data_IF_596572800637
#
_entry.id   IF_596572800637
#
_cell.length_a   1.000
_cell.length_b   1.000
_cell.length_c   1.000
_cell.angle_alpha   90.00
_cell.angle_beta   90.00
_cell.angle_gamma   90.00
#
_symmetry.space_group_name_H-M   'P 1'
#
loop_
_entity.id
_entity.type
_entity.pdbx_description
1 polymer ?
#
# COMPACT_ATOMS: atom_id res chain seq x y z
N UNK A 1 14.21 -11.28 -12.55
CA UNK A 1 12.37 -11.46 -12.45
C UNK A 1 12.46 -12.20 -10.94
N UNK A 2 13.31 -13.56 -10.62
CA UNK A 2 12.96 -13.95 -9.74
C UNK A 2 12.60 -12.64 -8.18
N UNK A 3 13.71 -12.14 -7.78
CA UNK A 3 13.55 -11.43 -6.81
C UNK A 3 12.30 -10.42 -7.09
N UNK A 4 11.66 -10.16 -7.98
CA UNK A 4 10.17 -9.37 -8.03
C UNK A 4 9.01 -9.95 -7.93
N UNK A 5 9.18 -11.12 -8.28
CA UNK A 5 7.99 -12.04 -7.89
C UNK A 5 8.20 -12.97 -6.83
N UNK A 6 9.34 -12.65 -5.60
CA UNK A 6 8.90 -13.01 -4.55
C UNK A 6 8.41 -11.64 -3.26
N UNK A 7 9.24 -10.43 -4.04
CA UNK A 7 8.64 -9.15 -3.79
C UNK A 7 6.94 -9.58 -3.51
N UNK A 8 6.76 -10.19 -4.97
CA UNK A 8 4.91 -9.65 -5.11
C UNK A 8 4.29 -10.39 -4.27
N UNK A 9 5.02 -11.92 -4.23
CA UNK A 9 4.29 -12.39 -3.07
C UNK A 9 4.32 -12.47 -1.18
N UNK A 10 5.58 -11.79 -1.51
CA UNK A 10 5.75 -11.32 -0.25
C UNK A 10 4.76 -9.94 0.02
N UNK A 11 4.27 -9.40 -0.85
CA UNK A 11 3.16 -8.18 -0.34
C UNK A 11 2.14 -8.61 -0.80
N UNK A 12 1.81 -9.66 -1.01
CA UNK A 12 0.35 -10.52 -1.21
C UNK A 12 0.04 -10.92 0.27
N UNK A 13 1.30 -12.19 0.58
CA UNK A 13 0.88 -12.60 1.66
C UNK A 13 0.72 -11.25 2.95
N UNK A 14 1.26 -10.21 3.09
CA UNK A 14 1.06 -8.95 4.02
C UNK A 14 -0.10 -8.44 4.30
N UNK A 15 -0.84 -8.40 2.98
CA UNK A 15 -1.79 -7.92 2.45
C UNK A 15 -2.97 -9.33 2.81
N UNK A 16 -2.73 -10.22 2.79
CA UNK A 16 -3.75 -10.91 3.30
C UNK A 16 -3.80 -11.21 5.03
N UNK A 17 -2.53 -11.30 5.64
CA UNK A 17 -2.59 -10.96 7.21
C UNK A 17 -2.70 -9.41 7.63
N UNK A 18 -2.96 -8.93 6.95
CA UNK A 18 -3.89 -7.36 7.17
C UNK A 18 -5.30 -7.46 7.40
N UNK A 19 -5.92 -8.35 6.44
CA UNK A 19 -7.00 -8.28 6.05
C UNK A 19 -7.67 -9.76 7.18
N UNK A 20 -6.84 -10.70 7.74
CA UNK A 20 -7.14 -11.97 8.66
C UNK A 20 -6.96 -11.63 10.02
N UNK A 21 -6.14 -10.24 10.44
CA UNK A 21 -6.04 -10.02 11.59
C UNK A 21 -7.54 -9.75 12.71
N UNK A 22 -9.01 -9.76 11.86
CA UNK A 22 -9.85 -8.81 12.43
C UNK A 22 -10.85 -10.10 12.81
N UNK A 23 -10.54 -11.16 13.46
CA UNK A 23 -11.24 -11.90 14.26
C UNK A 23 -11.90 -10.99 15.90
N UNK A 24 -11.61 -10.17 15.65
CA UNK A 24 -11.90 -9.53 17.10
C UNK A 24 -12.10 -8.04 17.02
N UNK A 25 -12.81 -7.15 16.75
CA UNK A 25 -13.75 -6.08 17.14
C UNK A 25 -13.27 -4.92 16.07
N UNK A 26 -14.24 -4.54 15.38
CA UNK A 26 -14.63 -3.30 14.42
C UNK A 26 -13.24 -2.96 13.72
N UNK A 27 -13.44 -3.13 12.50
CA UNK A 27 -12.90 -2.67 10.86
C UNK A 27 -11.61 -1.88 11.07
N UNK A 28 -10.53 -2.89 11.38
CA UNK A 28 -9.37 -1.54 11.81
C UNK A 28 -8.87 -1.01 10.64
N UNK A 29 -9.58 0.10 10.47
CA UNK A 29 -8.82 1.25 9.80
C UNK A 29 -7.32 1.28 9.47
N UNK A 30 -6.74 0.53 10.23
CA UNK A 30 -4.75 0.70 10.23
C UNK A 30 -4.60 -0.76 9.06
N UNK A 31 -5.51 -1.78 9.41
CA UNK A 31 -5.47 -3.17 8.77
C UNK A 31 -5.89 -2.99 7.13
N UNK A 32 -7.22 -1.93 7.10
CA UNK A 32 -7.31 -1.07 5.41
C UNK A 32 -6.37 -0.27 4.72
N UNK A 33 -5.81 0.45 5.65
CA UNK A 33 -4.70 1.24 5.42
C UNK A 33 -3.56 0.10 4.76
N UNK A 34 -2.97 -0.75 5.46
CA UNK A 34 -1.65 -1.51 5.17
C UNK A 34 -2.50 -2.71 3.89
N UNK A 35 -3.31 -3.21 3.99
CA UNK A 35 -3.79 -3.99 2.43
C UNK A 35 -4.01 -2.80 1.30
N UNK A 36 -4.50 -1.67 1.44
CA UNK A 36 -4.72 -0.83 0.29
C UNK A 36 -3.15 -0.49 -0.05
N UNK A 37 -2.08 0.02 1.12
CA UNK A 37 -0.92 -0.02 0.80
C UNK A 37 -0.33 -0.76 -0.24
N UNK A 38 -0.13 -1.75 0.40
CA UNK A 38 0.21 -3.51 0.09
C UNK A 38 -0.38 -3.67 -1.58
N UNK A 39 -1.90 -3.07 -1.29
CA UNK A 39 -2.38 -3.39 -3.37
C UNK A 39 -1.69 -2.24 -4.16
N UNK A 40 -0.89 -1.47 -3.76
CA UNK A 40 -0.44 -0.15 -4.18
C UNK A 40 1.13 -0.61 -4.66
N UNK A 41 1.40 -1.47 -3.58
CA UNK A 41 3.11 -1.93 -4.18
C UNK A 41 3.13 -2.95 -4.86
N UNK A 42 2.16 -4.16 -4.57
CA UNK A 42 1.59 -4.90 -5.91
C UNK A 42 1.48 -4.63 -7.32
N UNK A 43 0.66 -3.54 -7.18
CA UNK A 43 0.39 -2.86 -8.98
C UNK A 43 1.93 -2.36 -9.15
N UNK A 44 2.47 -1.18 -8.41
CA UNK A 44 3.87 -0.93 -8.66
C UNK A 44 4.95 -2.43 -9.77
N UNK A 45 5.11 -3.01 -8.64
CA UNK A 45 5.54 -4.27 -9.16
C UNK A 45 5.66 -5.11 -10.06
N UNK A 46 4.09 -5.39 -10.40
CA UNK A 46 3.01 -5.90 -11.52
C UNK A 46 3.75 -5.20 -12.93
N UNK A 47 3.60 -4.04 -13.02
CA UNK A 47 3.77 -3.16 -13.98
C UNK A 47 5.65 -2.74 -14.18
N UNK A 48 6.19 -3.00 -13.36
CA UNK A 48 7.66 -3.32 -13.52
C UNK A 48 8.54 -4.17 -14.42
N UNK A 49 7.35 -5.57 -13.67
CA UNK A 49 7.37 -6.72 -14.20
C UNK A 49 7.08 -6.79 -16.17
N UNK A 50 5.83 -6.21 -16.02
CA UNK A 50 5.12 -5.80 -16.95
C UNK A 50 6.38 -5.44 -18.33
N UNK A 51 7.11 -3.90 -17.97
CA UNK A 51 7.74 -3.57 -18.96
C UNK A 51 9.25 -4.36 -19.51
N UNK A 52 9.27 -4.76 -18.25
CA UNK A 52 10.59 -5.81 -18.44
C UNK A 52 10.25 -6.96 -19.44
N UNK A 53 9.05 -7.68 -18.75
CA UNK A 53 8.70 -8.99 -20.36
C UNK A 53 8.26 -8.30 -21.76
N UNK A 54 8.21 -6.92 -22.32
CA UNK A 54 7.85 -6.11 -23.09
C UNK A 54 9.21 -5.81 -23.70
N UNK A 55 10.05 -5.34 -23.16
CA UNK A 55 11.65 -5.02 -23.23
C UNK A 55 12.37 -6.61 -24.20
N UNK A 56 12.03 -7.59 -23.09
CA UNK A 56 12.36 -8.73 -23.12
C UNK A 56 11.88 -9.83 -24.50
N UNK A 57 10.17 -9.40 -24.41
CA UNK A 57 9.96 -10.29 -26.07
C UNK A 57 10.41 -9.35 -27.58
N UNK A 58 10.31 -8.09 -26.98
CA UNK A 58 11.04 -7.07 -28.53
C UNK A 58 12.24 -7.67 -28.91
N UNK A 59 13.04 -8.29 -28.21
CA UNK A 59 14.23 -8.75 -28.37
C UNK A 59 14.13 -10.65 -28.28
N UNK A 60 13.76 -11.10 -27.73
CA UNK A 60 13.67 -12.49 -27.88
C UNK A 60 12.79 -13.39 -28.75
N UNK A 61 11.82 -12.92 -29.04
CA UNK A 61 10.49 -13.48 -30.23
C UNK A 61 11.42 -13.58 -31.60
N UNK A 62 11.28 -14.85 -32.34
CA UNK A 62 11.91 -14.41 -33.21
C UNK A 62 10.94 -13.83 -35.03
N UNK A 63 9.87 -14.50 -33.97
CA UNK A 63 8.90 -13.47 -34.87
C UNK A 63 7.86 -12.25 -35.05
N UNK A 64 8.29 -11.27 -35.42
CA UNK A 64 8.45 -10.33 -35.68
C UNK A 64 6.63 -9.97 -35.57
N UNK A 65 6.04 -10.73 -35.91
CA UNK A 65 4.24 -10.26 -35.55
C UNK A 65 4.11 -10.53 -34.32
N UNK A 66 4.40 -11.74 -33.98
CA UNK A 66 3.88 -12.67 -32.46
C UNK A 66 4.67 -11.44 -31.65
N UNK A 67 6.06 -11.12 -31.75
CA UNK A 67 6.99 -9.81 -31.05
C UNK A 67 5.59 -8.40 -30.81
N UNK A 68 5.62 -8.05 -31.97
CA UNK A 68 4.59 -6.99 -31.91
C UNK A 68 3.33 -6.62 -31.14
N UNK A 69 3.00 -7.88 -31.14
CA UNK A 69 1.47 -8.35 -30.59
C UNK A 69 1.40 -8.09 -29.63
N UNK A 70 2.40 -8.97 -28.72
CA UNK A 70 2.77 -9.16 -27.40
C UNK A 70 3.34 -8.15 -26.95
N UNK A 71 4.11 -7.15 -27.64
CA UNK A 71 4.25 -6.14 -26.82
C UNK A 71 3.13 -5.05 -26.60
N UNK A 72 2.42 -4.78 -27.56
CA UNK A 72 0.90 -4.18 -27.33
C UNK A 72 0.34 -4.64 -26.39
N UNK A 73 0.13 -6.25 -26.29
CA UNK A 73 -0.83 -6.75 -25.18
C UNK A 73 -0.18 -6.28 -23.70
N UNK A 74 1.41 -6.56 -23.53
CA UNK A 74 2.21 -6.01 -22.47
C UNK A 74 1.38 -4.55 -22.17
N UNK A 75 2.04 -3.83 -23.21
CA UNK A 75 1.54 -2.29 -22.93
C UNK A 75 0.35 -1.84 -22.26
N UNK A 76 -0.73 -2.79 -23.32
CA UNK A 76 -2.17 -2.54 -22.40
C UNK A 76 -2.56 -3.07 -21.08
N UNK A 77 -2.13 -4.32 -20.88
CA UNK A 77 -1.55 -4.54 -18.96
C UNK A 77 -1.22 -3.49 -18.24
N UNK A 78 0.29 -2.99 -18.82
CA UNK A 78 0.87 -1.75 -18.05
C UNK A 78 -0.17 -0.31 -17.58
N UNK A 79 -0.98 -0.65 -18.85
CA UNK A 79 -1.69 0.85 -18.70
C UNK A 79 -2.72 0.32 -17.96
N UNK A 80 -3.31 -0.19 -17.75
CA UNK A 80 -4.33 -1.12 -16.99
C UNK A 80 -4.10 -1.29 -15.35
N UNK A 81 -2.96 -1.23 -15.36
CA UNK A 81 -1.57 -1.18 -13.81
C UNK A 81 -2.05 -0.30 -13.10
N UNK A 82 -1.70 0.70 -14.40
CA UNK A 82 -1.56 2.24 -14.17
C UNK A 82 -2.91 3.00 -14.09
N UNK A 83 -3.92 2.68 -14.25
CA UNK A 83 -5.24 3.01 -13.96
C UNK A 83 -5.85 2.47 -12.75
N UNK A 84 -5.21 0.90 -12.42
CA UNK A 84 -5.67 0.77 -10.91
C UNK A 84 -4.75 1.31 -9.84
N UNK A 85 -3.55 1.75 -9.89
CA UNK A 85 -2.87 2.52 -9.38
C UNK A 85 -3.67 3.81 -9.03
N UNK A 86 -3.93 4.61 -9.88
CA UNK A 86 -4.67 6.07 -9.58
C UNK A 86 -5.81 5.85 -8.98
N UNK A 87 -6.81 4.27 -8.98
CA UNK A 87 -7.73 4.08 -7.73
C UNK A 87 -7.22 3.95 -6.18
N UNK A 88 -6.30 3.37 -6.34
CA UNK A 88 -5.78 2.89 -4.85
C UNK A 88 -5.09 4.27 -4.18
N UNK A 89 -4.42 4.44 -4.95
CA UNK A 89 -3.77 5.79 -4.44
C UNK A 89 -3.99 6.96 -3.41
N UNK A 90 -5.45 7.30 -4.15
CA UNK A 90 -5.89 8.17 -3.16
C UNK A 90 -6.27 7.92 -2.29
N UNK A 91 -7.11 6.77 -2.11
CA UNK A 91 -7.42 6.10 -0.67
C UNK A 91 -6.27 5.86 -0.18
N UNK A 92 -5.15 5.16 -0.46
CA UNK A 92 -4.16 5.09 0.75
C UNK A 92 -3.53 6.89 1.34
N UNK A 93 -4.27 7.51 0.48
CA UNK A 93 -3.29 9.14 1.28
C UNK A 93 -4.92 9.29 1.91
N UNK A 94 -6.42 8.82 1.80
CA UNK A 94 -7.19 9.56 2.44
C UNK A 94 -7.33 8.78 3.65
N UNK A 95 -6.86 7.40 3.78
CA UNK A 95 -6.37 6.49 5.10
C UNK A 95 -5.57 6.70 5.91
N UNK A 96 -4.01 7.55 5.07
CA UNK A 96 -3.24 8.01 5.92
C UNK A 96 -3.54 9.55 6.56
N UNK A 97 -4.97 10.19 6.29
CA UNK A 97 -4.94 11.48 6.92
C UNK A 97 -6.04 11.48 8.60
N UNK A 98 -6.34 9.98 7.47
CA UNK A 98 -7.83 9.46 9.04
C UNK A 98 -7.05 8.49 9.94
N UNK A 99 -5.59 7.93 9.86
CA UNK A 99 -4.94 6.77 11.01
C UNK A 99 -3.66 8.12 11.33
N UNK A 100 -3.22 9.67 10.98
CA UNK A 100 -2.41 10.19 11.23
C UNK A 100 -3.06 11.18 12.27
N UNK A 101 -4.80 11.72 12.05
CA UNK A 101 -5.29 12.79 12.43
C UNK A 101 -5.85 12.12 13.78
N UNK A 102 -5.58 11.16 14.90
CA UNK A 102 -6.63 11.21 15.86
C UNK A 102 -5.17 9.93 16.83
N UNK A 103 -4.16 10.22 17.52
CA UNK A 103 -3.41 10.05 18.37
C UNK A 103 -3.95 10.52 19.99
N UNK A 104 -5.23 9.77 19.74
CA UNK A 104 -6.40 10.18 21.26
C UNK A 104 -5.23 9.95 22.73
N UNK A 105 -4.65 8.78 22.68
CA UNK A 105 -3.91 9.03 23.86
C UNK A 105 -2.51 9.29 24.13
N UNK A 106 -1.76 10.05 22.93
CA UNK A 106 -0.44 10.94 23.08
C UNK A 106 -1.33 12.82 23.62
N UNK A 107 -2.84 12.69 22.83
CA UNK A 107 -3.33 13.87 23.41
C UNK A 107 -3.88 14.14 24.81
N UNK A 108 -4.84 12.65 25.16
CA UNK A 108 -4.73 12.76 26.15
C UNK A 108 -3.76 12.39 27.24
N UNK A 109 -2.36 11.86 27.07
CA UNK A 109 -2.01 11.98 28.04
C UNK A 109 -0.97 12.99 28.05
N UNK A 110 -0.94 14.15 27.48
CA UNK A 110 -0.48 15.56 27.36
C UNK A 110 -1.52 16.41 28.31
N UNK A 111 -2.79 16.17 28.04
CA UNK A 111 -3.80 17.00 28.47
C UNK A 111 -3.66 16.53 30.19
N UNK A 112 -3.40 15.24 29.99
CA UNK A 112 -3.49 14.81 31.59
C UNK A 112 -2.77 15.43 32.58
N UNK A 113 -1.19 15.06 31.66
CA UNK A 113 -0.24 15.45 32.96
C UNK A 113 0.33 17.18 32.52
N UNK A 114 -0.54 18.18 31.62
CA UNK A 114 -0.32 19.16 31.99
C UNK A 114 -1.82 19.73 33.12
N UNK A 115 -2.48 18.88 33.27
CA UNK A 115 -3.67 19.30 34.38
C UNK A 115 -2.65 18.99 35.70
N UNK A 116 -2.20 17.76 35.80
CA UNK A 116 -1.29 16.73 36.87
C UNK A 116 -0.26 17.87 37.05
N UNK A 117 0.22 18.50 36.76
CA UNK A 117 1.22 19.63 36.74
C UNK A 117 0.70 20.99 36.96
N UNK A 118 -0.38 21.76 36.81
CA UNK A 118 -1.22 22.64 37.29
C UNK A 118 -1.62 22.20 38.63
N UNK A 119 -2.37 20.74 39.21
CA UNK A 119 -2.96 20.55 40.39
C UNK A 119 -1.68 20.36 41.67
N UNK A 120 -0.57 19.93 40.80
CA UNK A 120 0.57 19.75 41.95
C UNK A 120 1.10 21.23 42.33
N UNK A 121 1.23 22.22 41.39
CA UNK A 121 1.61 23.61 41.73
C UNK A 121 0.27 24.43 42.38
N UNK A 122 -0.59 23.76 42.69
CA UNK A 122 -1.79 24.72 43.38
C UNK A 122 -1.92 23.87 44.73
N UNK A 123 -1.61 22.66 44.84
CA UNK A 123 -1.59 22.42 46.03
C UNK A 123 -0.39 22.32 47.44
N UNK A 124 0.59 22.99 46.79
CA UNK A 124 1.69 23.35 47.85
C UNK A 124 1.75 24.67 47.89
N UNK A 125 0.92 26.00 48.21
CA UNK A 125 0.23 27.09 48.38
C UNK A 125 -0.71 26.77 49.32
#
# INVERSE_FOLDING_TARGET
MASAVADAEHSVERIRLALEADEADEADVCAVRAAAGGTARLIRLLATITDRLAERAATSVDDSRVADDLVADLKALRNCLAVGAALVEPTVDDLRDWTDSFDVDREFAACWQEWAAVSAATSER
#
